data_IF_593548743220
#
_entry.id   IF_593548743220
#
_cell.length_a   1.000
_cell.length_b   1.000
_cell.length_c   1.000
_cell.angle_alpha   90.00
_cell.angle_beta   90.00
_cell.angle_gamma   90.00
#
_symmetry.space_group_name_H-M   'P 1'
#
loop_
_entity.id
_entity.type
_entity.pdbx_description
1 polymer ?
#
# COMPACT_ATOMS: atom_id res chain seq x y z
N UNK A 1 -8.49 -7.50 -25.00
CA UNK A 1 -8.34 -7.29 -23.19
C UNK A 1 -6.56 -6.87 -23.75
N UNK A 2 -6.68 -5.40 -23.69
CA UNK A 2 -5.37 -4.89 -23.94
C UNK A 2 -3.99 -4.87 -22.63
N UNK A 3 -2.69 -4.40 -22.54
CA UNK A 3 -1.76 -4.48 -21.72
C UNK A 3 -3.01 -3.83 -20.26
N UNK A 4 -3.15 -2.65 -20.80
CA UNK A 4 -3.40 -1.99 -19.51
C UNK A 4 -4.53 -2.61 -18.74
N UNK A 5 -5.75 -2.71 -19.78
CA UNK A 5 -7.22 -3.26 -19.18
C UNK A 5 -6.24 -4.82 -17.83
N UNK A 6 -5.18 -5.48 -18.67
CA UNK A 6 -4.90 -6.69 -17.64
C UNK A 6 -4.25 -6.43 -16.84
N UNK A 7 -3.56 -5.31 -17.03
CA UNK A 7 -2.75 -4.84 -15.48
C UNK A 7 -3.98 -4.60 -14.10
N UNK A 8 -4.83 -3.63 -14.72
CA UNK A 8 -6.02 -2.93 -13.95
C UNK A 8 -6.77 -4.29 -13.30
N UNK A 9 -7.10 -5.56 -13.92
CA UNK A 9 -7.63 -6.66 -13.39
C UNK A 9 -7.01 -7.29 -12.84
N UNK A 10 -5.17 -7.39 -12.93
CA UNK A 10 -4.44 -8.36 -11.35
C UNK A 10 -4.63 -6.97 -10.38
N UNK A 11 -4.99 -5.95 -10.23
CA UNK A 11 -5.17 -4.72 -9.20
C UNK A 11 -6.54 -5.10 -8.60
N UNK A 12 -7.45 -5.18 -9.49
CA UNK A 12 -9.18 -5.91 -9.05
C UNK A 12 -9.17 -6.91 -8.26
N UNK A 13 -7.81 -7.72 -8.05
CA UNK A 13 -8.14 -8.61 -7.25
C UNK A 13 -7.24 -8.34 -5.51
N UNK A 14 -7.09 -7.10 -5.33
CA UNK A 14 -6.75 -6.99 -4.02
C UNK A 14 -7.93 -6.17 -3.42
N UNK A 15 -7.92 -6.16 -1.98
CA UNK A 15 -8.87 -5.86 -1.17
C UNK A 15 -9.31 -4.11 -1.27
N UNK A 16 -10.64 -4.07 -1.30
CA UNK A 16 -11.05 -3.08 -1.29
C UNK A 16 -10.71 -1.63 -3.03
N UNK A 17 -10.49 -2.80 -4.08
CA UNK A 17 -9.96 -2.12 -5.53
C UNK A 17 -10.94 -2.68 -6.13
N UNK A 18 -12.03 -1.56 -6.65
CA UNK A 18 -12.87 -1.74 -7.96
C UNK A 18 -11.96 -1.09 -9.37
N UNK A 19 -12.87 -1.43 -10.51
CA UNK A 19 -12.46 -0.56 -11.81
C UNK A 19 -11.90 0.34 -11.65
N UNK A 20 -12.37 1.79 -11.24
CA UNK A 20 -11.81 3.04 -10.85
C UNK A 20 -10.51 3.14 -10.15
N UNK A 21 -10.03 2.60 -8.98
CA UNK A 21 -9.07 2.19 -8.05
C UNK A 21 -7.74 2.04 -9.50
N UNK A 22 -7.94 0.45 -9.84
CA UNK A 22 -7.05 0.08 -10.38
C UNK A 22 -6.49 0.65 -11.23
N UNK A 23 -7.50 1.50 -12.21
CA UNK A 23 -6.87 2.35 -13.05
C UNK A 23 -5.91 3.88 -12.87
N UNK A 24 -6.50 4.15 -11.48
CA UNK A 24 -5.97 5.01 -11.17
C UNK A 24 -4.71 5.10 -10.90
N UNK A 25 -4.23 3.82 -9.95
CA UNK A 25 -3.11 3.40 -9.39
C UNK A 25 -2.49 2.60 -10.97
N UNK A 26 -2.75 2.24 -11.73
CA UNK A 26 -2.25 1.50 -13.11
C UNK A 26 -1.19 3.02 -13.74
N UNK A 27 -2.59 4.05 -13.91
CA UNK A 27 -2.15 5.74 -14.07
C UNK A 27 -0.83 5.90 -13.50
N UNK A 28 -0.59 5.91 -12.02
CA UNK A 28 0.01 6.69 -11.61
C UNK A 28 1.18 6.06 -11.52
N UNK A 29 1.37 4.46 -11.32
CA UNK A 29 2.54 3.57 -10.93
C UNK A 29 2.81 2.79 -12.09
N UNK A 30 2.41 2.73 -13.43
CA UNK A 30 2.43 1.75 -14.63
C UNK A 30 2.03 0.59 -14.35
N UNK A 31 2.92 -0.23 -13.39
CA UNK A 31 3.02 -1.44 -13.49
C UNK A 31 2.05 -2.05 -11.89
N UNK A 32 1.80 -3.14 -12.00
CA UNK A 32 1.09 -3.85 -11.00
C UNK A 32 2.85 -3.96 -10.09
N UNK A 33 3.52 -4.30 -10.27
CA UNK A 33 4.54 -4.42 -9.45
C UNK A 33 4.79 -3.47 -8.76
N UNK A 34 5.07 -1.81 -9.57
CA UNK A 34 5.10 -0.81 -8.53
C UNK A 34 4.15 -0.46 -7.52
N UNK A 35 2.62 -1.03 -7.89
CA UNK A 35 2.07 -0.18 -6.55
C UNK A 35 2.19 -1.38 -5.94
N UNK A 36 2.32 -2.90 -6.33
CA UNK A 36 2.83 -3.36 -4.84
C UNK A 36 3.96 -2.82 -3.83
N UNK A 37 4.95 -2.20 -4.71
CA UNK A 37 5.56 -1.73 -4.14
C UNK A 37 5.46 -0.65 -3.07
N UNK A 38 4.27 0.00 -3.90
CA UNK A 38 3.82 1.43 -3.39
C UNK A 38 2.67 1.11 -2.22
N UNK A 39 1.87 0.08 -2.28
CA UNK A 39 1.40 -0.87 -1.00
C UNK A 39 2.86 -0.98 0.44
N UNK A 40 3.64 -1.31 -0.02
CA UNK A 40 5.01 -2.05 0.84
C UNK A 40 5.56 -1.05 1.56
N UNK A 41 5.93 0.31 0.84
CA UNK A 41 6.73 1.20 1.28
C UNK A 41 5.83 2.83 1.91
N UNK A 42 4.34 2.56 1.68
CA UNK A 42 3.41 3.37 2.52
C UNK A 42 3.40 2.88 3.54
N UNK A 43 3.66 3.68 5.07
CA UNK A 43 3.35 3.83 6.64
C UNK A 43 2.31 3.86 6.92
N UNK A 44 1.68 3.16 7.71
CA UNK A 44 0.77 3.82 8.99
C UNK A 44 0.90 5.03 9.76
N UNK A 45 0.74 5.85 10.20
CA UNK A 45 0.73 6.69 11.00
C UNK A 45 -0.05 6.66 11.85
N UNK A 46 0.48 6.52 12.98
CA UNK A 46 -1.09 6.54 14.70
C UNK A 46 -0.68 8.05 15.43
N UNK A 47 -1.06 7.95 16.37
CA UNK A 47 -1.48 8.83 17.27
C UNK A 47 -0.40 8.24 18.28
N UNK A 48 0.04 9.03 19.34
CA UNK A 48 0.67 8.73 20.84
C UNK A 48 -0.51 7.48 21.58
N UNK A 49 -1.55 7.63 21.27
CA UNK A 49 -3.02 6.71 21.91
C UNK A 49 -2.64 5.61 20.72
N UNK A 50 -2.17 5.57 19.79
CA UNK A 50 -2.05 3.72 19.05
C UNK A 50 -3.13 4.20 18.19
N UNK A 51 -3.85 5.29 18.03
CA UNK A 51 -5.15 5.09 16.62
C UNK A 51 -4.26 5.88 15.56
N UNK A 52 -4.85 5.47 14.35
CA UNK A 52 -4.31 5.37 13.03
C UNK A 52 -4.71 7.13 12.55
N UNK A 53 -3.84 7.98 12.20
CA UNK A 53 -4.03 9.17 12.01
C UNK A 53 -3.36 9.37 10.12
N UNK A 54 -3.24 8.37 9.55
CA UNK A 54 -2.90 8.75 8.31
C UNK A 54 -1.81 7.59 7.72
N UNK A 55 -1.28 8.04 6.37
CA UNK A 55 -0.28 7.40 6.07
C UNK A 55 0.52 8.20 5.20
N UNK A 56 1.84 7.49 4.85
CA UNK A 56 3.06 8.35 4.31
C UNK A 56 3.84 7.52 4.04
N UNK A 57 4.01 7.93 2.61
CA UNK A 57 4.68 7.21 1.49
C UNK A 57 3.74 7.41 0.10
N UNK A 58 4.36 6.62 -0.92
CA UNK A 58 4.07 6.57 -2.43
C UNK A 58 1.90 6.62 -2.39
N UNK A 59 1.72 6.54 -1.20
CA UNK A 59 0.38 6.35 -1.45
C UNK A 59 -0.16 7.66 -0.88
N UNK A 60 0.48 8.64 -0.42
CA UNK A 60 0.00 9.00 0.93
C UNK A 60 -0.91 10.94 0.03
N UNK A 61 -0.31 10.57 -1.34
CA UNK A 61 -1.47 12.15 -2.08
C UNK A 61 -2.24 11.04 -3.10
N UNK A 62 -2.97 10.31 -2.65
CA UNK A 62 -3.94 9.77 -3.34
C UNK A 62 -5.23 9.33 -2.54
N UNK A 63 -5.97 10.35 -2.83
CA UNK A 63 -7.64 9.87 -2.46
C UNK A 63 -8.19 8.33 -2.70
N UNK A 64 -8.60 7.85 -1.33
CA UNK A 64 -9.10 6.79 -1.61
C UNK A 64 -8.19 5.95 -0.84
N UNK A 65 -7.02 5.59 -0.12
CA UNK A 65 -6.28 4.90 0.19
C UNK A 65 -5.73 4.92 1.45
N UNK A 66 -6.65 5.09 2.44
CA UNK A 66 -6.52 5.45 3.79
C UNK A 66 -5.87 3.95 4.50
N UNK A 67 -5.21 4.32 5.83
CA UNK A 67 -4.70 3.16 6.59
C UNK A 67 -5.21 2.17 6.59
N UNK A 68 -7.05 2.06 7.13
CA UNK A 68 -7.50 0.57 6.29
C UNK A 68 -7.14 -0.03 5.63
N UNK A 69 -7.24 0.58 4.32
CA UNK A 69 -6.23 -0.42 3.02
C UNK A 69 -5.52 -0.68 2.85
N UNK A 70 -4.45 0.50 3.50
CA UNK A 70 -2.81 -0.20 3.85
C UNK A 70 -2.68 -1.34 3.97
N UNK A 71 -3.54 -1.64 5.82
CA UNK A 71 -3.39 -2.26 6.58
C UNK A 71 -3.95 -4.01 5.72
N UNK A 72 -5.00 -3.89 4.93
CA UNK A 72 -5.37 -5.19 4.96
C UNK A 72 -4.57 -5.95 3.57
N UNK A 73 -4.19 -4.89 2.37
CA UNK A 73 -3.72 -5.47 1.60
C UNK A 73 -2.05 -5.87 2.01
N UNK A 74 -1.26 -4.89 2.82
CA UNK A 74 -0.07 -5.39 3.58
C UNK A 74 -0.19 -6.73 3.89
N UNK A 75 -1.16 -7.14 4.62
CA UNK A 75 -1.54 -8.33 5.06
C UNK A 75 -1.82 -9.33 4.36
N UNK A 76 -2.37 -9.28 2.63
CA UNK A 76 -2.66 -9.80 2.18
C UNK A 76 -1.25 -10.15 1.21
N UNK A 77 -0.28 -9.10 0.67
CA UNK A 77 0.99 -9.41 -0.09
C UNK A 77 1.98 -9.84 0.83
N UNK A 78 2.24 -9.44 2.36
CA UNK A 78 3.19 -9.75 2.86
C UNK A 78 3.41 -11.40 3.62
N UNK A 79 1.71 -11.36 4.18
CA UNK A 79 1.38 -12.73 5.05
C UNK A 79 1.61 -12.16 6.48
N UNK A 80 1.60 -10.81 6.85
CA UNK A 80 2.24 -9.90 7.87
C UNK A 80 1.61 -8.85 8.23
N UNK A 81 1.01 -8.19 9.70
CA UNK A 81 0.74 -7.01 9.61
C UNK A 81 2.01 -6.02 9.84
N UNK A 82 2.23 -5.24 9.71
CA UNK A 82 2.58 -4.14 10.63
C UNK A 82 2.15 -4.06 11.92
N UNK A 83 3.23 -4.60 12.42
CA UNK A 83 3.78 -4.66 14.28
C UNK A 83 3.57 -3.13 14.56
N UNK A 84 2.58 -2.69 15.12
CA UNK A 84 2.29 -1.15 16.07
C UNK A 84 3.83 -1.33 16.57
N UNK A 85 5.04 -0.81 16.11
CA UNK A 85 6.36 -0.56 16.67
C UNK A 85 5.72 0.22 17.60
N UNK A 86 5.48 0.50 19.30
CA UNK A 86 6.01 1.42 20.27
C UNK A 86 7.12 1.74 19.92
N UNK A 87 7.60 2.75 19.18
CA UNK A 87 8.67 3.60 19.15
C UNK A 87 10.23 2.88 18.76
N UNK A 88 10.66 2.36 18.10
CA UNK A 88 11.94 2.81 17.20
C UNK A 88 12.27 2.92 15.68
N UNK A 89 13.09 3.87 15.54
CA UNK A 89 13.35 3.56 13.95
C UNK A 89 14.22 2.95 13.88
N UNK A 90 14.03 1.72 13.16
CA UNK A 90 15.27 0.82 12.55
C UNK A 90 14.98 0.54 11.24
N UNK A 91 15.88 1.21 10.88
CA UNK A 91 15.75 1.77 8.83
C UNK A 91 16.05 -0.14 8.14
N UNK A 92 15.14 0.32 7.21
CA UNK A 92 14.75 -1.18 6.87
C UNK A 92 16.41 -1.68 5.51
N UNK A 93 17.28 -0.76 5.82
CA UNK A 93 18.40 -0.94 4.98
C UNK A 93 19.67 -2.24 5.85
N UNK A 94 19.21 -2.27 6.97
CA UNK A 94 20.07 -3.48 8.08
C UNK A 94 19.37 -5.21 7.47
N UNK A 95 18.60 -5.32 6.62
CA UNK A 95 18.33 -6.17 6.12
C UNK A 95 19.00 -7.16 4.96
N UNK A 96 20.21 -6.48 4.11
CA UNK A 96 20.70 -6.37 2.89
C UNK A 96 22.24 -6.12 3.37
N UNK A 97 23.08 -6.56 4.47
CA UNK A 97 24.05 -6.54 4.67
C UNK A 97 24.85 -7.48 5.03
#
# INVERSE_FOLDING_TARGET
>A
MDTFERRCFVLEGLLDIGPTKAKQLIERFGTPFRVFEAIKFTKILYTSTGNPKGIQGPLDTLRGFGPKFIRKNKKLILGKEDKVKKDKEKSVLDEYI
#
